data_IF_851196209423
#
_entry.id   IF_851196209423
#
_cell.length_a   1.000
_cell.length_b   1.000
_cell.length_c   1.000
_cell.angle_alpha   90.00
_cell.angle_beta   90.00
_cell.angle_gamma   90.00
#
_symmetry.space_group_name_H-M   'P 1'
#
loop_
_entity.id
_entity.type
_entity.pdbx_description
1 polymer ?
#
# COMPACT_ATOMS: atom_id res chain seq x y z
N UNK A 1 -22.88 -20.58 -21.62
CA UNK A 1 -21.41 -20.65 -22.03
C UNK A 1 -20.21 -20.29 -21.38
N UNK A 2 -19.51 -21.06 -19.93
CA UNK A 2 -18.02 -20.42 -19.40
C UNK A 2 -16.72 -20.38 -20.11
N UNK A 3 -16.01 -19.47 -19.55
CA UNK A 3 -14.71 -19.34 -19.75
C UNK A 3 -13.70 -20.91 -19.49
N UNK A 4 -13.24 -21.33 -20.26
CA UNK A 4 -12.98 -23.01 -20.19
C UNK A 4 -11.47 -23.26 -20.60
N UNK A 5 -10.49 -23.48 -20.51
CA UNK A 5 -9.50 -24.18 -21.38
C UNK A 5 -9.81 -24.73 -22.57
N UNK A 6 -9.08 -24.11 -23.96
CA UNK A 6 -9.65 -24.14 -25.06
C UNK A 6 -11.05 -23.35 -25.87
N UNK A 7 -11.56 -22.76 -24.58
CA UNK A 7 -12.46 -20.80 -25.43
C UNK A 7 -12.11 -19.79 -24.68
N UNK A 8 -11.17 -19.31 -23.87
CA UNK A 8 -10.84 -18.97 -23.51
C UNK A 8 -10.49 -17.37 -24.35
N UNK A 9 -10.04 -17.58 -25.30
CA UNK A 9 -9.51 -16.30 -26.58
C UNK A 9 -9.12 -16.84 -27.97
N UNK A 10 -10.02 -16.45 -28.72
CA UNK A 10 -9.98 -16.65 -30.27
C UNK A 10 -9.23 -15.79 -30.85
N UNK A 11 -7.99 -16.48 -31.18
CA UNK A 11 -6.96 -15.31 -32.14
C UNK A 11 -5.51 -15.27 -31.78
N UNK A 12 -5.18 -16.05 -30.53
CA UNK A 12 -3.53 -16.68 -30.42
C UNK A 12 -2.96 -17.14 -31.66
N UNK A 13 -2.13 -16.56 -32.27
CA UNK A 13 -1.30 -17.02 -33.16
C UNK A 13 -0.13 -16.59 -33.37
N UNK A 14 1.44 -17.51 -33.36
CA UNK A 14 2.33 -17.09 -34.15
C UNK A 14 3.32 -16.68 -32.54
N UNK A 15 2.97 -17.09 -31.48
CA UNK A 15 3.31 -17.04 -30.32
C UNK A 15 4.17 -18.27 -30.11
N UNK A 16 5.34 -18.79 -29.63
CA UNK A 16 6.13 -19.45 -29.33
C UNK A 16 6.75 -19.24 -27.82
N UNK A 17 6.67 -20.53 -27.20
CA UNK A 17 6.78 -20.01 -25.59
C UNK A 17 8.15 -20.89 -25.29
N UNK A 18 9.10 -20.95 -24.83
CA UNK A 18 10.42 -21.45 -24.39
C UNK A 18 10.38 -21.65 -22.83
N UNK A 19 10.69 -22.69 -22.09
CA UNK A 19 10.65 -22.87 -21.00
C UNK A 19 11.72 -24.00 -20.36
N UNK A 20 12.56 -23.96 -19.01
CA UNK A 20 13.24 -24.87 -18.46
C UNK A 20 12.44 -25.75 -17.64
N UNK A 21 12.84 -26.98 -17.48
CA UNK A 21 12.29 -27.80 -16.37
C UNK A 21 12.30 -27.06 -15.08
N UNK A 22 11.72 -27.22 -14.13
CA UNK A 22 11.43 -26.67 -12.90
C UNK A 22 13.11 -26.86 -12.17
N UNK A 23 13.53 -28.12 -12.22
CA UNK A 23 14.60 -28.98 -11.73
C UNK A 23 15.85 -28.36 -12.09
N UNK A 24 15.61 -27.96 -13.03
CA UNK A 24 17.28 -26.76 -13.90
C UNK A 24 17.28 -25.54 -13.64
N UNK A 25 16.62 -25.01 -13.03
CA UNK A 25 16.47 -23.77 -12.57
C UNK A 25 16.60 -23.53 -11.05
N UNK A 26 17.24 -22.17 -10.55
CA UNK A 26 17.21 -22.11 -9.53
C UNK A 26 16.02 -21.43 -9.15
N UNK A 27 15.98 -21.56 -7.99
CA UNK A 27 14.42 -20.81 -7.32
C UNK A 27 14.70 -19.24 -6.47
N UNK A 28 16.43 -19.45 -5.96
CA UNK A 28 16.01 -17.82 -5.45
C UNK A 28 17.07 -17.23 -6.42
N UNK A 29 17.27 -17.67 -7.76
CA UNK A 29 18.48 -16.45 -8.40
C UNK A 29 17.97 -15.26 -8.49
N UNK A 30 18.79 -14.35 -8.20
CA UNK A 30 18.20 -12.70 -8.55
C UNK A 30 17.24 -12.14 -7.38
N UNK A 31 17.16 -12.94 -6.25
CA UNK A 31 16.52 -12.31 -5.33
C UNK A 31 17.21 -11.16 -4.22
N UNK A 32 18.35 -11.48 -4.07
CA UNK A 32 19.22 -10.03 -3.74
C UNK A 32 19.48 -8.83 -4.99
N UNK A 33 19.99 -9.33 -5.80
CA UNK A 33 20.66 -8.56 -7.19
C UNK A 33 19.26 -8.00 -8.07
N UNK A 34 18.45 -8.48 -8.21
CA UNK A 34 17.56 -7.72 -8.76
C UNK A 34 16.34 -7.73 -8.15
N UNK A 35 15.98 -8.45 -7.33
CA UNK A 35 14.55 -8.49 -5.90
C UNK A 35 14.73 -6.96 -5.24
N UNK A 36 16.05 -6.82 -4.92
CA UNK A 36 15.70 -5.60 -3.53
C UNK A 36 15.31 -4.29 -4.12
N UNK A 37 16.38 -4.20 -5.43
CA UNK A 37 16.33 -2.96 -6.80
C UNK A 37 14.67 -2.74 -6.97
N UNK A 38 14.48 -4.00 -7.50
CA UNK A 38 12.93 -3.81 -7.77
C UNK A 38 11.77 -3.47 -6.98
N UNK A 39 12.19 -4.34 -5.74
CA UNK A 39 11.62 -3.74 -4.62
C UNK A 39 11.18 -2.29 -4.44
N UNK A 40 12.43 -1.67 -4.28
CA UNK A 40 12.68 -0.37 -3.66
C UNK A 40 12.29 0.50 -4.92
N UNK A 41 11.73 -0.08 -6.05
CA UNK A 41 11.10 0.85 -7.24
C UNK A 41 10.01 0.71 -7.28
N UNK A 42 9.50 -0.35 -6.76
CA UNK A 42 8.00 -0.88 -6.86
C UNK A 42 7.43 0.41 -5.63
N UNK A 43 8.11 0.40 -4.46
CA UNK A 43 7.88 1.31 -3.16
C UNK A 43 7.83 2.76 -3.61
N UNK A 44 8.89 3.20 -4.19
CA UNK A 44 9.09 4.72 -4.60
C UNK A 44 7.48 5.18 -5.61
N UNK A 45 6.92 3.99 -6.76
CA UNK A 45 6.32 4.17 -7.11
C UNK A 45 5.06 4.35 -6.51
N UNK A 46 4.85 3.95 -5.92
CA UNK A 46 3.52 4.32 -5.20
C UNK A 46 3.49 4.86 -3.49
N UNK A 47 4.66 5.32 -3.36
CA UNK A 47 4.75 6.74 -2.07
C UNK A 47 3.87 7.86 -1.92
N UNK A 48 3.95 8.23 -3.39
CA UNK A 48 2.97 9.23 -3.56
C UNK A 48 1.54 9.30 -3.24
N UNK A 49 0.98 8.15 -3.49
CA UNK A 49 -0.49 7.68 -3.77
C UNK A 49 -1.07 6.90 -2.28
N UNK A 50 0.16 6.54 -1.43
CA UNK A 50 -0.06 6.14 -0.49
C UNK A 50 0.11 6.82 0.85
N UNK A 51 1.58 7.85 0.82
CA UNK A 51 1.61 8.15 2.10
C UNK A 51 1.12 9.78 2.05
N UNK A 52 0.58 11.20 1.15
CA UNK A 52 -0.07 11.70 1.51
C UNK A 52 -1.35 11.24 2.37
N UNK A 53 -2.32 10.59 1.83
CA UNK A 53 -3.48 10.39 2.82
C UNK A 53 -3.25 9.80 3.97
N UNK A 54 -2.52 8.98 4.38
CA UNK A 54 -1.79 8.35 5.54
C UNK A 54 -1.26 9.81 6.50
N UNK A 55 -0.65 10.60 5.71
CA UNK A 55 0.16 11.34 6.49
C UNK A 55 -1.01 12.82 7.40
N UNK A 56 -2.15 12.62 6.43
CA UNK A 56 -3.18 13.54 6.50
C UNK A 56 -4.28 12.96 7.36
N UNK A 57 -4.22 12.35 7.45
CA UNK A 57 -5.05 10.91 8.49
C UNK A 57 -4.15 11.31 10.05
N UNK A 58 -3.44 10.39 10.00
CA UNK A 58 -2.45 11.01 10.90
C UNK A 58 -2.49 12.44 11.46
N UNK A 59 -2.51 13.18 11.04
CA UNK A 59 -2.32 14.62 11.54
C UNK A 59 -3.50 14.78 11.95
N UNK A 60 -4.43 14.81 11.33
CA UNK A 60 -5.96 14.59 11.57
C UNK A 60 -6.08 14.02 12.91
N UNK A 61 -5.49 12.46 13.51
CA UNK A 61 -5.94 12.26 14.03
C UNK A 61 -5.40 12.88 15.47
N UNK A 62 -4.14 13.51 15.49
CA UNK A 62 -3.34 13.71 15.82
C UNK A 62 -3.74 15.25 16.68
N UNK A 63 -4.71 16.11 15.97
CA UNK A 63 -5.18 17.20 16.27
C UNK A 63 -6.59 17.08 16.87
N UNK A 64 -7.24 16.15 16.64
CA UNK A 64 -8.59 15.56 17.03
C UNK A 64 -8.28 14.74 18.23
N UNK A 65 -7.01 14.14 18.81
CA UNK A 65 -6.84 13.95 20.11
C UNK A 65 -6.37 14.87 20.84
N UNK A 66 -5.84 15.87 20.47
CA UNK A 66 -5.28 17.26 21.42
C UNK A 66 -6.10 18.09 21.47
N UNK A 67 -7.70 18.70 20.68
CA UNK A 67 -8.29 19.46 21.01
C UNK A 67 -9.74 18.52 21.97
N UNK A 68 -9.89 17.38 21.65
CA UNK A 68 -10.98 16.95 22.50
C UNK A 68 -10.40 16.65 24.16
N UNK A 69 -9.18 16.52 24.33
CA UNK A 69 -8.47 16.90 25.14
C UNK A 69 -8.49 18.19 26.38
N UNK A 70 -7.89 19.36 25.14
CA UNK A 70 -8.13 20.50 25.54
C UNK A 70 -9.89 20.93 25.76
N UNK A 71 -10.98 20.71 25.38
CA UNK A 71 -12.19 21.03 25.42
C UNK A 71 -12.40 20.44 26.40
N UNK A 72 -12.04 19.00 26.65
CA UNK A 72 -12.49 18.01 28.17
C UNK A 72 -11.73 19.15 28.85
N UNK A 73 -10.99 19.73 29.69
CA UNK A 73 -10.89 20.61 30.54
C UNK A 73 -11.99 21.68 31.28
N UNK A 74 -11.80 21.65 32.51
CA UNK A 74 -12.24 22.77 32.84
C UNK A 74 -11.45 24.54 32.20
N UNK A 75 -12.43 24.99 31.99
CA UNK A 75 -12.10 26.33 32.07
C UNK A 75 -11.99 27.23 33.51
N UNK A 76 -11.01 27.75 34.28
CA UNK A 76 -10.77 28.18 34.79
C UNK A 76 -11.40 29.66 35.09
N UNK A 77 -11.97 30.50 33.54
CA UNK A 77 -12.77 31.81 33.38
C UNK A 77 -13.97 31.27 34.07
N UNK A 78 -14.67 30.26 33.80
CA UNK A 78 -15.43 29.82 33.60
C UNK A 78 -16.58 29.87 35.49
N UNK A 79 -15.51 29.74 36.14
CA UNK A 79 -15.17 30.22 37.72
C UNK A 79 -15.03 31.48 38.87
N UNK A 80 -14.61 32.53 37.97
CA UNK A 80 -14.20 33.49 38.33
C UNK A 80 -15.01 34.61 38.73
N UNK A 81 -16.36 34.40 38.71
CA UNK A 81 -17.60 35.15 39.48
C UNK A 81 -18.76 33.72 39.90
N UNK A 82 -18.57 32.86 40.23
CA UNK A 82 -19.38 31.92 40.97
C UNK A 82 -18.72 32.67 42.77
N UNK A 83 -20.22 32.69 43.35
CA UNK A 83 -20.04 33.81 44.42
C UNK A 83 -20.74 32.46 45.17
#
# INVERSE_FOLDING_TARGET
>A
MGLFFGNLFKGIRGVVYYRVSHYEQNPFKGIISQGVPNMVRRINDQIFYILPPALFYYALYDWAVKENKRLSRKNPADYENDV
#
